data_IF_693818546640
#
_entry.id   IF_693818546640
#
_cell.length_a   1.000
_cell.length_b   1.000
_cell.length_c   1.000
_cell.angle_alpha   90.00
_cell.angle_beta   90.00
_cell.angle_gamma   90.00
#
_symmetry.space_group_name_H-M   'P 1'
#
loop_
_entity.id
_entity.type
_entity.pdbx_description
1 polymer ?
#
# COMPACT_ATOMS: atom_id res chain seq x y z
N UNK A 1 37.98 -5.12 -5.81
CA UNK A 1 37.47 -5.33 -4.15
C UNK A 1 36.16 -4.57 -4.89
N UNK A 2 35.35 -5.39 -4.06
CA UNK A 2 33.76 -5.26 -4.39
C UNK A 2 32.92 -4.58 -2.85
N UNK A 3 31.81 -3.78 -4.07
CA UNK A 3 30.51 -2.99 -3.69
C UNK A 3 30.33 -4.35 -2.84
N UNK A 4 29.25 -4.22 -1.31
CA UNK A 4 28.78 -5.11 -0.85
C UNK A 4 27.34 -4.32 -0.47
N UNK A 5 26.08 -5.45 -0.54
CA UNK A 5 24.88 -4.58 0.10
C UNK A 5 24.71 -5.36 1.09
N UNK A 6 24.68 -4.74 2.26
CA UNK A 6 24.55 -5.19 3.47
C UNK A 6 23.06 -4.89 4.40
N UNK A 7 22.63 -4.30 3.89
CA UNK A 7 21.11 -4.31 4.22
C UNK A 7 19.88 -3.69 2.85
N UNK A 8 19.15 -4.57 2.66
CA UNK A 8 18.07 -3.84 1.96
C UNK A 8 16.51 -4.24 2.43
N UNK A 9 15.59 -3.21 2.80
CA UNK A 9 14.42 -3.15 3.11
C UNK A 9 13.74 -2.55 2.27
N UNK A 10 12.09 -2.43 2.37
CA UNK A 10 10.90 -1.61 2.01
C UNK A 10 10.59 -0.55 2.97
N UNK A 11 9.86 0.27 1.80
CA UNK A 11 9.12 1.18 2.93
C UNK A 11 7.50 0.80 3.08
N UNK A 12 7.30 0.08 2.90
CA UNK A 12 6.31 -1.07 3.04
C UNK A 12 6.51 -2.67 2.79
N UNK A 13 6.04 -3.26 3.71
CA UNK A 13 5.71 -4.86 3.44
C UNK A 13 4.16 -5.21 2.59
N UNK A 14 3.51 -4.36 2.94
CA UNK A 14 2.38 -4.85 2.45
C UNK A 14 1.76 -3.88 1.02
N UNK A 15 2.06 -4.53 -0.30
CA UNK A 15 2.09 -3.55 -1.25
C UNK A 15 0.71 -3.57 -1.37
N UNK A 16 0.49 -2.43 -2.43
CA UNK A 16 -0.79 -1.49 -2.87
C UNK A 16 -0.72 -1.28 -4.00
N UNK A 17 -1.52 -1.77 -5.08
CA UNK A 17 -1.52 -0.77 -6.43
C UNK A 17 -1.72 0.45 -6.15
N UNK A 18 -0.64 1.42 -7.33
CA UNK A 18 -0.94 2.75 -7.38
C UNK A 18 0.52 3.14 -6.53
N UNK A 19 1.14 2.13 -5.55
CA UNK A 19 1.56 2.99 -4.22
C UNK A 19 3.24 2.44 -4.74
N UNK A 20 3.92 3.72 -4.44
CA UNK A 20 5.46 3.30 -5.01
C UNK A 20 6.51 2.40 -3.73
N UNK A 21 6.73 1.74 -4.17
CA UNK A 21 7.58 0.76 -3.57
C UNK A 21 9.05 0.82 -3.43
N UNK A 22 9.79 1.26 -2.74
CA UNK A 22 10.80 2.64 -2.71
C UNK A 22 11.72 1.61 -1.60
N UNK A 23 13.03 0.80 -2.29
CA UNK A 23 13.77 0.63 -1.38
C UNK A 23 14.42 1.33 -0.43
N UNK A 24 14.94 1.27 1.18
CA UNK A 24 16.11 1.44 1.35
C UNK A 24 17.42 0.20 1.23
N UNK A 25 18.50 0.52 1.29
CA UNK A 25 19.48 0.09 0.51
C UNK A 25 20.60 0.49 1.31
N UNK A 26 21.32 -0.27 2.46
CA UNK A 26 22.77 0.48 2.76
C UNK A 26 23.81 -0.59 1.67
N UNK A 27 24.80 -0.13 1.31
CA UNK A 27 25.78 -0.35 0.70
C UNK A 27 27.12 -0.46 1.29
N UNK A 28 28.49 -1.49 1.39
CA UNK A 28 29.34 -0.91 2.16
C UNK A 28 31.36 -0.98 1.02
N UNK A 29 31.25 0.16 0.89
CA UNK A 29 32.03 0.07 -0.14
C UNK A 29 33.65 -0.83 0.06
N UNK A 30 34.67 -0.86 -0.56
CA UNK A 30 35.77 -1.44 -0.35
C UNK A 30 36.42 -0.93 0.85
N UNK A 31 36.40 0.17 1.04
CA UNK A 31 36.90 1.44 2.49
C UNK A 31 36.39 1.03 3.78
N UNK A 32 35.47 0.04 3.40
CA UNK A 32 35.00 -0.36 4.63
C UNK A 32 33.91 0.69 4.98
N UNK A 33 33.37 2.05 4.52
CA UNK A 33 32.15 2.81 4.46
C UNK A 33 31.27 2.45 3.89
N UNK A 34 30.30 2.57 4.71
CA UNK A 34 28.83 2.60 4.08
C UNK A 34 27.65 3.58 3.74
N UNK A 35 27.27 3.35 3.18
CA UNK A 35 26.50 4.78 2.12
C UNK A 35 24.82 4.13 1.86
N UNK A 36 24.15 5.14 2.13
CA UNK A 36 22.56 4.91 1.81
C UNK A 36 22.28 5.38 0.31
N UNK A 37 23.39 6.24 -0.21
CA UNK A 37 23.19 6.40 -1.47
C UNK A 37 23.09 5.82 -3.07
N UNK A 38 22.69 5.90 -3.70
CA UNK A 38 21.81 4.61 -4.86
C UNK A 38 23.28 4.90 -5.81
N UNK A 39 23.88 3.75 -5.95
CA UNK A 39 25.08 3.39 -6.83
C UNK A 39 24.62 2.82 -8.14
N UNK A 40 24.04 3.86 -8.90
CA UNK A 40 23.94 3.54 -10.26
C UNK A 40 24.85 3.33 -11.25
N UNK A 41 24.94 2.75 -12.59
CA UNK A 41 25.57 2.06 -13.25
C UNK A 41 25.84 3.97 -14.38
N UNK A 42 25.28 4.96 -13.94
CA UNK A 42 25.68 6.28 -14.44
C UNK A 42 26.95 6.78 -13.45
N UNK A 43 26.79 5.85 -12.12
CA UNK A 43 27.80 6.80 -10.74
C UNK A 43 28.30 5.64 -10.37
N UNK A 44 28.54 4.58 -10.99
CA UNK A 44 29.33 3.64 -10.61
C UNK A 44 31.00 3.51 -9.55
N UNK A 45 31.05 3.09 -8.51
CA UNK A 45 31.79 3.38 -7.84
C UNK A 45 32.72 1.91 -7.83
N UNK A 46 34.32 2.87 -8.05
CA UNK A 46 35.51 1.73 -8.69
C UNK A 46 34.94 0.88 -9.57
N UNK A 47 34.02 1.13 -10.42
CA UNK A 47 33.53 0.71 -11.74
C UNK A 47 32.68 -0.57 -10.98
N UNK A 48 31.93 -0.71 -9.70
CA UNK A 48 30.85 -1.70 -9.53
C UNK A 48 29.45 -0.38 -9.54
N UNK A 49 28.45 -0.94 -9.77
CA UNK A 49 27.32 -0.47 -9.51
C UNK A 49 26.16 -1.55 -8.88
N UNK A 50 24.72 -1.20 -8.27
CA UNK A 50 24.00 -1.84 -7.23
C UNK A 50 23.21 -1.73 -8.63
N UNK A 51 22.36 -2.93 -9.16
CA UNK A 51 21.45 -3.31 -10.01
C UNK A 51 20.38 -3.80 -8.80
N UNK A 52 19.00 -3.64 -9.41
CA UNK A 52 17.72 -3.91 -9.12
C UNK A 52 16.67 -4.59 -9.91
N UNK A 53 16.05 -5.63 -9.52
CA UNK A 53 15.53 -6.38 -10.75
C UNK A 53 14.18 -6.77 -9.71
N UNK A 54 12.96 -6.17 -10.06
CA UNK A 54 11.56 -6.72 -9.39
C UNK A 54 10.54 -7.88 -9.77
N UNK A 55 10.36 -9.23 -8.92
CA UNK A 55 9.81 -10.09 -9.78
C UNK A 55 8.43 -10.51 -9.12
N UNK A 56 7.73 -10.78 -9.52
CA UNK A 56 6.16 -11.04 -9.38
C UNK A 56 5.90 -12.96 -9.50
N UNK A 57 5.63 -13.38 -8.29
CA UNK A 57 4.92 -15.08 -8.10
C UNK A 57 4.31 -15.21 -9.01
N UNK A 58 4.82 -16.32 -9.41
CA UNK A 58 4.48 -16.66 -10.79
C UNK A 58 2.68 -17.76 -10.90
N UNK A 59 2.24 -17.67 -9.32
CA UNK A 59 0.84 -18.12 -9.10
C UNK A 59 -0.09 -16.84 -7.96
N UNK A 60 -1.39 -16.88 -8.45
CA UNK A 60 -1.84 -15.47 -8.17
C UNK A 60 -2.90 -16.82 -7.26
N UNK A 61 -2.48 -16.46 -5.65
CA UNK A 61 -3.26 -17.02 -4.80
C UNK A 61 -5.07 -16.08 -4.86
N UNK A 62 -6.04 -17.15 -4.80
CA UNK A 62 -7.46 -16.53 -4.25
C UNK A 62 -7.39 -15.29 -2.80
N UNK A 63 -7.60 -14.39 -2.48
CA UNK A 63 -7.30 -13.99 -1.19
C UNK A 63 -8.90 -13.82 -1.03
N UNK A 64 -8.82 -14.75 0.15
CA UNK A 64 -10.09 -14.25 1.14
C UNK A 64 -9.64 -13.25 1.97
N UNK A 65 -9.41 -11.65 1.41
CA UNK A 65 -9.30 -10.55 2.38
C UNK A 65 -10.28 -10.57 3.73
N UNK A 66 -10.11 -9.82 4.31
CA UNK A 66 -10.89 -8.98 5.54
C UNK A 66 -12.02 -8.30 5.04
N UNK A 67 -12.94 -8.11 4.66
CA UNK A 67 -13.84 -6.99 4.65
C UNK A 67 -14.10 -5.48 5.38
N UNK A 68 -13.36 -5.85 6.04
CA UNK A 68 -13.08 -4.36 6.89
C UNK A 68 -11.62 -4.18 6.86
N UNK A 69 -10.36 -5.06 6.79
CA UNK A 69 -9.08 -4.55 6.74
C UNK A 69 -8.93 -5.47 5.11
N UNK A 70 -9.08 -4.71 4.37
CA UNK A 70 -8.53 -5.16 3.31
C UNK A 70 -7.26 -5.82 3.11
N UNK A 71 -6.16 -5.07 3.73
CA UNK A 71 -5.17 -5.59 4.40
C UNK A 71 -4.67 -6.98 4.73
N UNK A 72 -5.86 -7.05 5.93
CA UNK A 72 -5.46 -8.36 6.34
C UNK A 72 -6.15 -9.86 5.80
N UNK A 73 -5.51 -11.21 5.78
CA UNK A 73 -6.21 -12.42 5.62
C UNK A 73 -6.77 -12.58 6.09
N UNK A 74 -8.29 -12.82 5.84
CA UNK A 74 -9.81 -13.10 6.07
C UNK A 74 -9.65 -15.26 6.70
N UNK A 75 -9.78 -15.05 8.19
CA UNK A 75 -9.78 -16.07 8.95
C UNK A 75 -11.23 -17.03 9.06
N UNK A 76 -12.38 -15.83 8.96
CA UNK A 76 -13.59 -16.25 9.20
C UNK A 76 -14.71 -15.55 7.91
N UNK A 77 -15.30 -16.61 8.16
CA UNK A 77 -16.62 -16.22 7.21
C UNK A 77 -17.52 -15.70 7.77
N UNK A 78 -18.23 -14.55 7.67
CA UNK A 78 -19.85 -14.41 7.89
C UNK A 78 -20.52 -15.03 7.05
N UNK A 79 -21.29 -16.26 7.25
CA UNK A 79 -21.68 -16.73 6.44
C UNK A 79 -23.72 -15.87 6.31
N UNK A 80 -23.76 -15.35 7.11
CA UNK A 80 -25.71 -14.36 6.96
C UNK A 80 -25.24 -13.24 6.06
N UNK A 81 -24.35 -12.79 6.04
CA UNK A 81 -23.25 -11.65 5.24
C UNK A 81 -22.94 -11.67 4.19
N UNK A 82 -22.26 -12.99 3.76
CA UNK A 82 -21.14 -13.15 2.82
C UNK A 82 -19.86 -12.57 2.93
N UNK A 83 -19.42 -12.25 3.86
CA UNK A 83 -18.83 -11.56 4.64
C UNK A 83 -17.44 -11.68 4.97
N UNK A 84 -16.07 -11.60 5.02
CA UNK A 84 -14.86 -12.52 5.28
C UNK A 84 -14.49 -11.60 6.19
N UNK A 85 -13.80 -11.91 7.95
CA UNK A 85 -12.82 -11.13 8.45
C UNK A 85 -11.83 -11.76 9.16
N UNK A 86 -10.48 -10.71 9.44
CA UNK A 86 -9.51 -11.12 9.89
C UNK A 86 -9.42 -11.84 11.18
N UNK A 87 -10.31 -11.54 12.30
CA UNK A 87 -10.41 -11.95 13.51
C UNK A 87 -11.91 -12.22 14.17
N UNK A 88 -12.17 -12.19 15.36
CA UNK A 88 -13.42 -12.84 16.10
C UNK A 88 -13.89 -11.56 16.38
N UNK A 89 -12.79 -10.64 16.48
CA UNK A 89 -13.37 -8.91 17.15
C UNK A 89 -13.90 -8.52 15.86
N UNK A 90 -13.50 -8.45 15.10
CA UNK A 90 -13.83 -7.64 13.38
C UNK A 90 -14.46 -8.07 13.18
N UNK A 91 -14.96 -9.72 13.40
CA UNK A 91 -16.40 -10.20 12.81
C UNK A 91 -17.66 -9.46 14.02
N UNK A 92 -17.50 -9.29 15.29
CA UNK A 92 -18.61 -9.16 16.35
C UNK A 92 -18.61 -7.90 15.91
N UNK A 93 -17.59 -6.68 15.61
CA UNK A 93 -18.29 -5.76 15.15
C UNK A 93 -18.84 -5.22 13.80
N UNK A 94 -18.31 -6.16 12.64
CA UNK A 94 -19.68 -6.13 11.94
C UNK A 94 -20.84 -6.36 12.00
N UNK A 95 -20.94 -7.97 12.69
CA UNK A 95 -22.09 -8.38 12.53
C UNK A 95 -22.55 -7.26 13.80
N UNK A 96 -22.60 -6.83 14.79
CA UNK A 96 -23.02 -5.57 15.70
C UNK A 96 -23.67 -4.50 14.62
N UNK A 97 -22.82 -3.95 13.82
CA UNK A 97 -23.15 -3.05 12.92
C UNK A 97 -24.36 -3.47 12.08
N UNK A 98 -24.00 -4.55 11.43
CA UNK A 98 -25.01 -4.67 10.39
C UNK A 98 -26.56 -5.45 11.03
N UNK A 99 -26.31 -5.87 12.29
CA UNK A 99 -27.53 -5.91 13.32
C UNK A 99 -28.17 -4.08 13.45
N UNK A 100 -27.38 -3.72 13.44
CA UNK A 100 -28.23 -2.67 14.45
C UNK A 100 -28.79 -1.50 13.06
N UNK A 101 -28.25 -1.67 11.90
CA UNK A 101 -28.70 -1.22 10.33
C UNK A 101 -29.76 -1.86 10.12
N UNK A 102 -29.67 -3.24 10.13
CA UNK A 102 -31.11 -4.15 9.51
C UNK A 102 -32.52 -4.12 10.85
N UNK A 103 -31.80 -3.54 11.66
CA UNK A 103 -33.18 -3.25 12.86
C UNK A 103 -33.71 -1.60 12.82
N UNK A 104 -32.54 -1.19 12.37
CA UNK A 104 -33.07 0.50 11.77
C UNK A 104 -33.77 0.33 10.72
N UNK A 105 -33.39 -0.49 9.62
CA UNK A 105 -34.32 -0.52 8.28
C UNK A 105 -35.48 -0.78 8.45
N UNK A 106 -36.04 -2.04 9.45
CA UNK A 106 -37.14 -2.59 9.89
C UNK A 106 -36.92 -4.23 8.95
N UNK A 107 -35.75 -4.48 9.33
CA UNK A 107 -35.57 -5.67 8.27
C UNK A 107 -35.51 -7.07 9.02
N UNK A 108 -36.74 -8.37 9.10
CA UNK A 108 -36.45 -9.33 9.58
C UNK A 108 -35.45 -10.03 9.67
N UNK A 109 -34.80 -10.67 10.82
CA UNK A 109 -34.47 -12.00 11.09
C UNK A 109 -34.03 -12.48 9.18
N UNK A 110 -33.08 -12.95 9.23
CA UNK A 110 -32.80 -13.84 8.04
C UNK A 110 -32.91 -15.24 8.58
N UNK A 111 -33.86 -16.04 7.77
CA UNK A 111 -34.70 -16.90 8.13
C UNK A 111 -33.36 -18.21 8.10
N UNK A 112 -33.57 -19.62 8.44
CA UNK A 112 -32.49 -20.71 7.60
C UNK A 112 -33.00 -21.12 6.33
N UNK A 113 -34.32 -20.69 5.64
CA UNK A 113 -34.15 -20.51 4.43
C UNK A 113 -33.62 -19.26 3.35
N UNK A 114 -33.25 -18.22 4.18
CA UNK A 114 -32.25 -17.19 3.31
C UNK A 114 -30.83 -17.28 4.06
N UNK A 115 -30.84 -18.38 4.83
CA UNK A 115 -29.12 -18.91 4.29
C UNK A 115 -29.03 -19.93 3.16
N UNK A 116 -27.77 -19.26 2.95
CA UNK A 116 -27.50 -20.45 1.91
C UNK A 116 -27.28 -21.43 2.32
N UNK A 117 -28.46 -22.68 1.18
CA UNK A 117 -28.11 -24.54 1.55
C UNK A 117 -26.91 -24.66 2.15
N UNK A 118 -27.12 -25.78 3.42
CA UNK A 118 -25.09 -25.93 3.39
C UNK A 118 -24.63 -26.77 2.57
N UNK A 119 -25.25 -26.98 0.85
CA UNK A 119 -24.45 -27.98 0.06
C UNK A 119 -23.98 -27.53 -0.40
N UNK A 120 -24.51 -25.69 -1.07
CA UNK A 120 -23.32 -24.48 -1.27
C UNK A 120 -22.10 -24.12 -0.72
N UNK A 121 -22.05 -24.11 0.19
CA UNK A 121 -21.17 -23.46 1.57
C UNK A 121 -20.33 -25.12 1.33
N UNK A 122 -20.11 -26.00 1.88
CA UNK A 122 -20.30 -26.90 1.85
C UNK A 122 -19.13 -27.49 0.99
N UNK A 123 -19.23 -27.32 -0.44
CA UNK A 123 -18.31 -27.54 -1.40
C UNK A 123 -17.31 -26.28 -1.16
N UNK A 124 -18.19 -25.11 -1.39
CA UNK A 124 -16.91 -23.90 -0.84
C UNK A 124 -15.81 -24.25 0.66
N UNK A 125 -16.18 -24.99 1.26
CA UNK A 125 -15.72 -25.37 2.84
C UNK A 125 -14.64 -26.35 2.11
N UNK A 126 -15.17 -27.02 1.57
CA UNK A 126 -14.24 -28.28 1.26
C UNK A 126 -13.30 -28.30 0.00
N UNK A 127 -13.50 -26.87 -1.13
CA UNK A 127 -12.80 -26.97 -2.00
C UNK A 127 -11.83 -25.91 -0.68
N UNK A 128 -11.55 -24.73 0.09
CA UNK A 128 -11.31 -24.18 0.71
C UNK A 128 -10.20 -25.63 1.87
N UNK A 129 -10.62 -26.34 2.66
CA UNK A 129 -10.04 -27.35 2.69
C UNK A 129 -9.52 -28.50 1.90
N UNK A 130 -9.87 -28.45 0.86
CA UNK A 130 -8.88 -29.37 -0.03
C UNK A 130 -7.83 -28.91 -0.65
N UNK A 131 -7.63 -27.25 -0.74
CA UNK A 131 -6.66 -26.74 -1.29
C UNK A 131 -5.64 -26.31 0.07
N UNK A 132 -5.91 -26.84 1.67
CA UNK A 132 -5.42 -26.99 2.81
C UNK A 132 -4.93 -27.90 2.98
N UNK A 133 -5.47 -28.98 2.02
CA UNK A 133 -5.04 -30.70 2.48
C UNK A 133 -3.86 -31.11 1.18
N UNK A 134 -4.14 -30.00 0.20
CA UNK A 134 -2.72 -30.20 -1.08
C UNK A 134 -1.90 -29.24 -0.68
N UNK A 135 -2.14 -28.35 0.41
CA UNK A 135 -0.64 -28.03 1.34
C UNK A 135 0.23 -28.98 2.10
N UNK A 136 0.02 -30.17 2.19
CA UNK A 136 0.97 -31.59 2.62
C UNK A 136 2.30 -31.79 2.20
N UNK A 137 3.37 -31.62 3.00
CA UNK A 137 4.81 -31.32 2.24
C UNK A 137 5.01 -32.26 1.60
N UNK A 138 4.83 -33.10 0.48
CA UNK A 138 5.31 -33.71 -0.41
C UNK A 138 5.05 -33.74 -1.66
N UNK A 139 5.02 -32.85 -2.62
CA UNK A 139 5.62 -31.92 -3.81
C UNK A 139 6.49 -31.55 -3.13
N UNK A 140 7.95 -32.39 -4.19
CA UNK A 140 9.06 -32.09 -4.72
C UNK A 140 9.33 -30.10 -5.17
N UNK A 141 9.66 -29.76 -4.15
CA UNK A 141 9.58 -27.83 -4.66
C UNK A 141 9.38 -28.30 -5.80
N UNK A 142 8.66 -27.86 -6.56
CA UNK A 142 8.83 -26.46 -7.26
C UNK A 142 8.92 -25.23 -7.15
N UNK A 143 10.19 -24.93 -7.80
CA UNK A 143 10.52 -23.28 -7.63
C UNK A 143 9.18 -22.98 -7.85
N UNK A 144 8.43 -22.12 -7.49
CA UNK A 144 7.61 -21.47 -8.19
C UNK A 144 7.96 -20.61 -9.23
N UNK A 145 7.88 -20.09 -10.43
CA UNK A 145 8.67 -19.40 -11.68
C UNK A 145 8.41 -17.76 -11.10
N UNK A 146 9.66 -16.94 -11.12
CA UNK A 146 9.45 -15.44 -10.50
C UNK A 146 9.27 -15.29 -11.98
N UNK A 147 8.41 -14.22 -12.22
CA UNK A 147 8.17 -13.36 -13.32
C UNK A 147 8.62 -11.54 -13.32
N UNK A 148 10.07 -11.87 -13.71
CA UNK A 148 10.49 -10.57 -13.70
C UNK A 148 9.80 -9.51 -14.29
N UNK A 149 9.18 -8.35 -13.82
CA UNK A 149 8.48 -7.05 -13.77
C UNK A 149 8.99 -6.20 -14.51
N UNK A 150 10.33 -5.76 -13.51
CA UNK A 150 10.89 -4.20 -13.27
C UNK A 150 12.29 -4.45 -13.14
N UNK A 151 13.09 -3.40 -13.64
CA UNK A 151 14.45 -3.26 -13.80
C UNK A 151 14.74 -1.90 -12.92
N UNK A 152 13.82 -1.00 -12.30
CA UNK A 152 13.89 0.52 -11.81
C UNK A 152 14.10 -0.31 -10.26
N UNK A 153 14.56 0.89 -9.92
CA UNK A 153 15.03 0.62 -7.94
C UNK A 153 13.83 1.17 -7.86
N UNK A 154 12.73 1.85 -7.81
CA UNK A 154 11.86 1.93 -7.07
C UNK A 154 10.82 0.93 -8.03
N UNK A 155 9.48 0.57 -7.50
CA UNK A 155 8.60 0.00 -8.42
C UNK A 155 7.44 0.28 -7.86
N UNK A 156 6.69 0.96 -8.92
CA UNK A 156 5.07 1.31 -8.57
C UNK A 156 4.17 0.12 -9.04
N UNK A 157 3.36 -0.34 -7.70
CA UNK A 157 2.26 -1.83 -7.73
C UNK A 157 1.17 -1.20 -8.62
N UNK A 158 1.40 -2.50 -9.94
CA UNK A 158 -0.10 -2.32 -10.86
C UNK A 158 -1.02 -3.13 -10.75
N UNK A 159 -1.97 -3.54 -10.85
CA UNK A 159 -3.19 -4.01 -11.23
C UNK A 159 -3.40 -5.15 -11.19
N UNK A 160 -2.29 -5.47 -11.96
CA UNK A 160 -1.94 -7.02 -12.78
C UNK A 160 -0.92 -7.99 -11.32
N UNK A 161 -1.29 -7.00 -10.68
CA UNK A 161 0.12 -7.64 -9.08
C UNK A 161 -0.75 -8.13 -8.34
N UNK A 162 -2.15 -7.69 -8.56
CA UNK A 162 -3.12 -8.35 -7.23
C UNK A 162 -3.17 -9.63 -6.92
N UNK A 163 -2.51 -9.95 -5.68
CA UNK A 163 -2.77 -11.16 -5.74
C UNK A 163 -1.56 -11.84 -5.50
N UNK A 164 -0.42 -11.18 -5.85
CA UNK A 164 0.70 -12.12 -6.30
C UNK A 164 1.76 -11.75 -5.02
N UNK A 165 2.85 -12.50 -4.76
CA UNK A 165 3.80 -11.37 -4.17
C UNK A 165 4.93 -11.04 -4.82
N UNK A 166 6.00 -9.65 -4.31
CA UNK A 166 6.56 -8.98 -5.55
C UNK A 166 8.41 -9.79 -4.58
N UNK A 167 9.25 -9.82 -5.37
CA UNK A 167 10.68 -9.85 -4.53
C UNK A 167 11.17 -8.85 -5.57
N UNK A 168 11.97 -8.22 -4.28
CA UNK A 168 13.18 -7.02 -5.10
C UNK A 168 14.50 -8.17 -4.62
N UNK A 169 15.24 -8.04 -5.80
CA UNK A 169 16.60 -8.44 -5.76
C UNK A 169 17.28 -7.51 -5.85
N UNK A 170 18.44 -7.37 -4.98
CA UNK A 170 19.33 -6.50 -5.20
C UNK A 170 20.95 -6.85 -5.17
N UNK A 171 21.76 -6.41 -6.49
CA UNK A 171 22.89 -7.11 -6.35
C UNK A 171 23.82 -5.99 -6.59
N UNK A 172 25.38 -6.43 -6.56
CA UNK A 172 26.24 -5.42 -7.00
C UNK A 172 26.80 -6.26 -8.28
N UNK A 173 27.31 -5.05 -9.38
CA UNK A 173 27.93 -5.68 -10.09
C UNK A 173 28.81 -5.25 -10.82
N UNK A 174 29.75 -5.39 -12.05
CA UNK A 174 31.01 -4.92 -12.16
C UNK A 174 30.31 -4.51 -13.24
N UNK A 175 30.71 -2.88 -13.66
CA UNK A 175 30.17 -2.40 -14.68
C UNK A 175 31.03 -2.74 -15.75
N UNK A 176 32.09 -3.40 -16.04
CA UNK A 176 33.25 -3.79 -17.21
C UNK A 176 32.11 -5.22 -17.96
N UNK A 177 32.44 -6.00 -17.28
CA UNK A 177 31.88 -7.14 -17.19
C UNK A 177 30.46 -7.87 -17.12
N UNK A 178 29.61 -7.01 -16.81
CA UNK A 178 28.27 -7.25 -16.03
C UNK A 178 27.92 -8.44 -14.89
N UNK A 179 28.98 -9.34 -14.48
CA UNK A 179 29.16 -9.77 -13.80
C UNK A 179 28.67 -9.63 -12.07
N UNK A 180 27.57 -10.39 -11.37
CA UNK A 180 27.45 -10.13 -10.17
C UNK A 180 28.49 -10.28 -9.56
N UNK A 181 29.21 -9.59 -8.18
CA UNK A 181 29.91 -9.71 -7.58
C UNK A 181 29.81 -10.37 -6.41
N UNK A 182 28.68 -10.46 -6.12
CA UNK A 182 27.98 -11.01 -4.91
C UNK A 182 26.83 -12.24 -4.34
N UNK A 183 25.80 -12.75 -3.44
CA UNK A 183 24.89 -13.12 -3.97
C UNK A 183 24.27 -12.25 -3.98
N UNK A 184 22.69 -12.54 -4.32
CA UNK A 184 21.52 -11.04 -4.21
C UNK A 184 21.23 -11.30 -3.18
N UNK A 185 20.70 -10.41 -2.92
CA UNK A 185 20.10 -9.87 -1.40
C UNK A 185 18.32 -10.04 -1.82
N UNK A 186 17.42 -10.75 -1.43
CA UNK A 186 16.03 -10.61 -1.75
C UNK A 186 15.13 -10.46 -0.68
N UNK A 187 14.42 -8.91 -0.75
CA UNK A 187 13.64 -8.77 -0.03
C UNK A 187 11.73 -9.57 -0.79
N UNK A 188 11.26 -9.87 0.25
CA UNK A 188 10.03 -10.32 -0.04
C UNK A 188 9.02 -9.97 0.47
N UNK A 189 7.65 -8.93 -0.24
CA UNK A 189 6.72 -8.36 0.08
C UNK A 189 5.30 -9.43 0.59
N UNK A 190 4.55 -8.71 1.61
CA UNK A 190 3.57 -9.35 1.71
C UNK A 190 2.77 -9.58 0.21
N UNK A 191 1.19 -10.15 0.26
CA UNK A 191 0.94 -9.90 -0.83
C UNK A 191 0.05 -8.84 -1.23
N UNK A 192 -0.06 -8.58 -2.58
CA UNK A 192 -0.19 -7.07 -3.45
C UNK A 192 -2.14 -7.07 -3.22
N UNK A 193 -2.33 -5.81 -2.32
CA UNK A 193 -3.77 -5.56 -2.08
C UNK A 193 -4.20 -4.63 -3.52
N UNK A 194 -5.76 -4.62 -3.36
CA UNK A 194 -5.99 -3.58 -4.38
C UNK A 194 -5.68 -2.54 -3.45
N UNK A 195 -5.79 -1.23 -4.33
CA UNK A 195 -6.28 -0.05 -3.70
C UNK A 195 -7.40 -0.12 -2.87
N UNK A 196 -7.61 0.56 -1.05
CA UNK A 196 -8.76 0.64 -1.02
C UNK A 196 -9.33 1.91 -1.77
N UNK A 197 -10.56 1.97 -1.39
CA UNK A 197 -11.11 3.45 -1.96
C UNK A 197 -11.61 4.21 -0.90
N UNK A 198 -10.63 5.61 -1.10
CA UNK A 198 -10.80 6.56 -0.20
C UNK A 198 -11.91 6.78 0.50
N UNK A 199 -11.80 7.37 1.99
CA UNK A 199 -13.00 7.97 2.29
C UNK A 199 -13.75 8.91 1.79
N UNK A 200 -14.91 9.25 1.12
CA UNK A 200 -15.61 10.09 0.99
C UNK A 200 -15.82 11.12 1.99
N UNK A 201 -15.65 12.40 1.76
CA UNK A 201 -15.43 13.38 2.69
C UNK A 201 -16.39 14.28 1.98
N UNK A 202 -17.63 14.69 2.08
CA UNK A 202 -18.57 15.59 2.02
C UNK A 202 -18.47 17.06 2.43
N UNK A 203 -18.57 18.02 1.62
CA UNK A 203 -18.44 19.74 2.66
C UNK A 203 -19.92 19.83 2.49
N UNK A 204 -20.17 20.00 3.82
CA UNK A 204 -21.67 20.60 4.57
C UNK A 204 -21.99 21.84 4.30
N UNK A 205 -22.06 22.15 3.66
CA UNK A 205 -22.61 23.79 3.58
C UNK A 205 -23.28 24.40 5.16
N UNK A 206 -23.08 25.27 5.77
CA UNK A 206 -23.51 25.82 6.82
C UNK A 206 -24.23 26.86 6.85
N UNK A 207 -24.28 27.69 5.92
CA UNK A 207 -24.99 29.05 6.33
C UNK A 207 -25.96 28.78 4.83
N UNK A 208 -27.31 28.54 4.96
CA UNK A 208 -28.14 28.41 4.03
C UNK A 208 -28.32 30.52 3.08
N UNK A 209 -26.99 31.61 3.26
CA UNK A 209 -27.29 32.12 2.40
C UNK A 209 -26.63 32.15 1.32
N UNK A 210 -27.70 31.84 0.22
CA UNK A 210 -27.52 31.24 -1.18
C UNK A 210 -27.52 32.21 -2.98
N UNK A 211 -26.80 33.55 -1.67
CA UNK A 211 -26.75 34.41 -3.17
C UNK A 211 -24.99 34.67 -3.60
N UNK A 212 -24.67 33.79 -4.50
CA UNK A 212 -23.52 33.97 -4.88
C UNK A 212 -23.32 35.35 -5.11
N UNK A 213 -22.53 36.02 -4.27
CA UNK A 213 -21.71 37.44 -4.23
C UNK A 213 -20.99 37.25 -5.44
N UNK A 214 -20.45 38.61 -6.53
CA UNK A 214 -19.96 38.59 -7.40
C UNK A 214 -18.50 39.13 -7.11
N UNK A 215 -18.06 38.69 -5.68
CA UNK A 215 -16.82 38.89 -5.79
C UNK A 215 -16.20 37.76 -4.25
N UNK A 216 -16.53 36.33 -4.38
CA UNK A 216 -16.17 35.68 -3.19
C UNK A 216 -15.50 34.80 -3.70
N UNK A 217 -14.33 34.27 -2.60
CA UNK A 217 -13.59 33.24 -3.25
C UNK A 217 -13.37 32.22 -2.06
N UNK A 218 -12.85 31.18 -2.36
CA UNK A 218 -13.00 30.21 -1.19
C UNK A 218 -11.61 30.08 -0.30
N UNK A 219 -11.41 29.59 0.55
CA UNK A 219 -10.18 29.34 1.52
C UNK A 219 -10.35 28.00 2.02
N UNK A 220 -9.60 27.18 1.88
CA UNK A 220 -9.53 25.51 2.67
C UNK A 220 -8.11 25.69 3.00
N UNK A 221 -9.13 25.18 4.65
CA UNK A 221 -6.98 25.02 5.99
C UNK A 221 -6.85 23.55 6.14
N UNK A 222 -6.02 23.16 5.84
CA UNK A 222 -6.26 22.10 5.67
C UNK A 222 -4.66 20.75 6.28
N UNK A 223 -4.74 20.53 8.23
CA UNK A 223 -3.44 19.58 8.01
C UNK A 223 -3.30 18.13 7.57
N UNK A 224 -1.97 18.21 7.46
CA UNK A 224 -2.13 17.13 6.09
C UNK A 224 -1.29 15.66 7.04
N UNK A 225 -1.29 16.20 8.14
CA UNK A 225 -0.08 15.25 9.16
C UNK A 225 1.22 14.76 8.73
N UNK A 226 2.49 15.66 9.09
CA UNK A 226 3.85 15.22 8.84
C UNK A 226 3.62 14.04 8.78
N UNK A 227 4.74 13.52 8.17
CA UNK A 227 5.17 11.95 8.34
C UNK A 227 5.77 11.27 9.89
N UNK A 228 6.92 12.53 10.60
CA UNK A 228 7.83 12.33 11.32
C UNK A 228 6.67 11.77 12.34
N UNK A 229 5.10 12.39 12.64
CA UNK A 229 4.08 12.20 13.44
C UNK A 229 3.20 10.98 13.18
N UNK A 230 3.16 10.39 11.82
CA UNK A 230 2.27 9.46 10.93
C UNK A 230 2.69 7.86 11.77
N UNK A 231 3.18 7.63 12.46
CA UNK A 231 3.78 6.30 12.60
C UNK A 231 2.84 5.50 13.80
N UNK A 232 3.28 3.75 14.09
CA UNK A 232 2.31 2.85 14.72
C UNK A 232 2.50 2.98 15.98
N UNK A 233 3.19 4.02 16.61
CA UNK A 233 3.13 4.40 17.96
C UNK A 233 1.86 5.45 18.43
N UNK A 234 2.09 6.43 17.53
CA UNK A 234 0.69 7.10 18.08
C UNK A 234 -0.68 6.73 17.32
N UNK A 235 -0.99 5.80 16.53
CA UNK A 235 -1.57 5.55 15.61
C UNK A 235 -1.73 3.88 15.53
N UNK A 236 -1.83 3.24 16.42
CA UNK A 236 -1.44 1.94 16.68
C UNK A 236 -2.61 1.23 15.95
N UNK A 237 -3.54 1.67 16.07
CA UNK A 237 -4.93 1.39 15.56
C UNK A 237 -5.26 1.34 14.19
N UNK A 238 -4.05 1.79 13.52
CA UNK A 238 -4.22 2.33 11.87
C UNK A 238 -3.54 1.52 11.33
N UNK A 239 -3.64 0.34 10.12
CA UNK A 239 -2.88 -0.54 9.38
C UNK A 239 -1.29 0.08 9.12
N UNK A 240 -0.19 -0.61 9.07
CA UNK A 240 1.32 0.37 8.44
C UNK A 240 0.82 1.17 7.29
N UNK A 241 0.57 0.22 6.35
CA UNK A 241 0.75 0.88 4.86
C UNK A 241 -0.36 1.76 4.60
N UNK A 242 -1.14 1.84 5.68
CA UNK A 242 -2.25 3.11 5.54
C UNK A 242 -1.81 4.42 6.45
N UNK A 243 -0.64 4.68 6.98
CA UNK A 243 0.26 5.35 7.36
C UNK A 243 1.40 5.72 6.68
N UNK A 244 1.63 5.06 5.58
CA UNK A 244 2.74 5.24 4.71
C UNK A 244 2.48 6.41 3.81
N UNK A 245 3.67 7.41 3.81
CA UNK A 245 3.67 8.59 3.12
C UNK A 245 3.21 8.43 1.46
N UNK A 246 4.05 7.09 1.10
CA UNK A 246 3.69 6.43 -0.46
C UNK A 246 2.09 6.62 -0.58
N UNK A 247 1.29 5.85 0.43
CA UNK A 247 -0.67 5.97 0.25
C UNK A 247 -0.58 7.51 0.70
N UNK A 248 -0.72 8.03 1.50
CA UNK A 248 -1.46 8.87 1.89
C UNK A 248 -1.26 10.19 0.92
N UNK A 249 0.03 10.45 0.59
CA UNK A 249 0.30 11.61 -0.49
C UNK A 249 -1.13 11.98 -1.42
N UNK A 250 -1.10 10.49 -2.09
CA UNK A 250 -2.67 10.19 -3.28
C UNK A 250 -3.68 10.79 -2.64
N UNK A 251 -3.74 10.48 -1.73
CA UNK A 251 -5.30 10.63 -1.01
C UNK A 251 -5.38 11.77 -0.30
N UNK A 252 -4.55 12.63 -0.23
CA UNK A 252 -4.33 13.89 0.37
C UNK A 252 -4.24 15.09 -0.66
N UNK A 253 -3.57 14.55 -1.73
CA UNK A 253 -3.88 15.30 -3.01
C UNK A 253 -5.34 15.03 -3.75
N UNK A 254 -5.56 14.09 -3.80
CA UNK A 254 -7.08 13.97 -4.69
C UNK A 254 -8.01 14.39 -3.84
N UNK A 255 -7.89 14.76 -1.99
CA UNK A 255 -8.72 15.48 -1.30
C UNK A 255 -8.60 17.00 -1.90
N UNK A 256 -7.82 17.42 -1.48
CA UNK A 256 -7.56 19.04 -1.42
C UNK A 256 -7.70 19.47 -3.10
N UNK A 257 -7.35 18.67 -3.86
CA UNK A 257 -7.93 19.10 -5.16
C UNK A 257 -9.30 19.07 -5.39
N UNK A 258 -10.33 18.15 -5.03
CA UNK A 258 -11.46 18.21 -4.89
C UNK A 258 -11.92 19.16 -3.87
N UNK A 259 -11.56 19.68 -3.25
CA UNK A 259 -12.29 20.90 -2.89
C UNK A 259 -11.87 21.98 -3.46
N UNK A 260 -11.35 22.39 -4.54
CA UNK A 260 -11.72 23.40 -5.89
C UNK A 260 -11.39 24.97 -4.95
N UNK A 261 -10.47 25.16 -3.88
CA UNK A 261 -10.69 26.25 -3.44
C UNK A 261 -9.69 27.46 -4.11
N UNK A 262 -9.84 28.33 -4.28
CA UNK A 262 -8.94 29.30 -4.79
C UNK A 262 -7.65 29.80 -3.58
N UNK A 263 -7.88 29.39 -2.60
CA UNK A 263 -6.72 29.51 -1.58
C UNK A 263 -6.39 28.29 -0.53
N UNK A 264 -5.42 27.45 -0.72
CA UNK A 264 -5.07 26.34 0.07
C UNK A 264 -3.76 26.35 1.67
N UNK A 265 -4.56 26.62 2.38
CA UNK A 265 -3.50 26.86 3.41
C UNK A 265 -3.01 25.25 4.46
N UNK A 266 -2.03 24.78 3.97
CA UNK A 266 -1.67 23.45 4.16
C UNK A 266 -0.55 23.43 5.73
N UNK A 267 -1.35 22.88 6.50
CA UNK A 267 -0.37 22.74 7.65
C UNK A 267 0.48 21.20 7.93
N UNK A 268 1.50 21.51 8.79
CA UNK A 268 2.25 20.08 8.62
C UNK A 268 3.16 19.32 7.64
N UNK A 269 3.04 20.36 6.33
CA UNK A 269 3.95 19.77 5.18
C UNK A 269 5.33 20.01 5.74
N UNK A 270 6.35 18.46 5.37
CA UNK A 270 7.77 18.73 5.85
C UNK A 270 8.39 19.04 4.04
N UNK A 271 9.83 20.06 4.64
CA UNK A 271 9.93 20.30 3.51
C UNK A 271 10.59 19.40 2.38
N UNK A 272 10.70 18.06 2.53
CA UNK A 272 11.34 16.95 1.59
C UNK A 272 9.92 16.82 0.94
N UNK A 273 8.71 16.65 1.77
CA UNK A 273 7.46 16.46 1.14
C UNK A 273 6.89 17.84 0.03
N UNK A 274 7.45 18.35 0.81
CA UNK A 274 6.77 20.17 -0.41
C UNK A 274 7.31 20.00 -1.59
N UNK A 275 8.76 20.08 -1.57
CA UNK A 275 9.95 19.86 -2.76
C UNK A 275 9.64 18.98 -3.95
N UNK A 276 9.64 17.45 -3.21
CA UNK A 276 9.68 16.12 -3.72
C UNK A 276 8.20 16.06 -4.39
N UNK A 277 7.31 16.06 -4.13
CA UNK A 277 5.82 16.27 -4.49
C UNK A 277 4.70 17.37 -4.47
N UNK A 278 4.26 18.02 -2.83
CA UNK A 278 3.33 18.69 -3.00
C UNK A 278 3.95 20.15 -4.33
N UNK A 279 4.77 20.92 -4.38
CA UNK A 279 4.94 21.93 -4.89
C UNK A 279 4.54 21.55 -6.94
N UNK A 280 5.30 20.24 -7.15
CA UNK A 280 5.09 19.74 -8.60
C UNK A 280 3.67 19.51 -8.87
N UNK A 281 2.75 18.99 -7.87
CA UNK A 281 1.72 17.81 -7.98
C UNK A 281 0.74 19.19 -8.11
N UNK A 282 0.78 20.26 -7.31
CA UNK A 282 -0.48 21.60 -7.12
C UNK A 282 0.01 22.49 -7.91
N UNK A 283 1.12 22.40 -8.65
CA UNK A 283 1.36 23.40 -9.87
C UNK A 283 0.20 22.53 -11.20
N UNK A 284 0.51 21.56 -11.71
CA UNK A 284 -0.59 21.06 -12.59
C UNK A 284 -1.95 20.99 -12.15
N UNK A 285 -2.55 21.60 -11.46
CA UNK A 285 -3.61 22.20 -10.87
C UNK A 285 -4.04 23.67 -11.17
N UNK A 286 -3.03 24.21 -11.33
CA UNK A 286 -2.72 25.89 -11.36
C UNK A 286 -2.52 26.56 -10.07
N UNK A 287 -2.04 25.97 -9.18
CA UNK A 287 -1.55 26.90 -8.00
C UNK A 287 -0.45 26.66 -7.82
N UNK A 288 0.00 28.17 -7.43
CA UNK A 288 1.15 28.88 -7.41
C UNK A 288 1.44 28.79 -5.97
N UNK A 289 2.61 27.85 -5.42
CA UNK A 289 2.99 27.85 -3.79
C UNK A 289 3.87 28.32 -2.95
N UNK A 290 3.79 28.56 -1.72
CA UNK A 290 4.56 29.42 -1.61
C UNK A 290 4.91 28.08 0.38
N UNK A 291 6.22 27.99 0.34
CA UNK A 291 6.85 27.09 1.46
C UNK A 291 7.45 28.30 2.49
N UNK A 292 7.26 27.89 3.62
CA UNK A 292 7.96 28.59 5.37
C UNK A 292 7.84 27.43 5.88
N UNK A 293 9.38 27.32 6.27
CA UNK A 293 9.71 26.69 7.33
C UNK A 293 9.72 27.18 8.55
N UNK A 294 9.08 26.53 9.45
CA UNK A 294 9.23 26.71 11.18
C UNK A 294 10.55 26.50 11.75
#
# INVERSE_FOLDING_TARGET
>A
MSLTVTRATLNTDTPIVGVELAPYIVTRKSDGTSTTEDIGKENAHEGSYVRYRWFRSGKKTKMNVCSVHPAEQATLLNIATRTYHCDSECFKHAWREWNRNRIANGEPFPTKADRASPKDDVDGWKAAKAERAEDKPDEKKRVEPWIEVCQTRNYTVSADDVGHVLKLEVVPVDAKSGNEQAQPQNVITGRVIPAPEPPRRNLVKISHNSTPEPRTFTVATYNVLADLYCNSDMYGYVPDWALAWAYRRQNILKEIVNYNADILCLQEVQSDHYEDFFQGEMAKYGYASVYKKK
#
